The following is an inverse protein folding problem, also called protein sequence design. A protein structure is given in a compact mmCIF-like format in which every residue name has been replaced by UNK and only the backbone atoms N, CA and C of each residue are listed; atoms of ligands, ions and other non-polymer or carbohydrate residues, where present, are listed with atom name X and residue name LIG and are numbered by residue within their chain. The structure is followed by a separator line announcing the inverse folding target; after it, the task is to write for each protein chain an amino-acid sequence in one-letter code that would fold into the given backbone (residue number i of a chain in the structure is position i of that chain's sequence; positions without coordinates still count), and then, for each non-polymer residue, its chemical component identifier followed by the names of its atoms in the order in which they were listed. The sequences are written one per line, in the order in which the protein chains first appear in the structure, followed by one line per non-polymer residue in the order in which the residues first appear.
data_IF_382941401113
#
_entry.id   IF_382941401113
#
_cell.length_a   1.000
_cell.length_b   1.000
_cell.length_c   1.000
_cell.angle_alpha   90.00
_cell.angle_beta   90.00
_cell.angle_gamma   90.00
#
_symmetry.space_group_name_H-M   'P 1'
#
loop_
_entity.id
_entity.type
_entity.pdbx_description
1 polymer ?
#
# COMPACT_ATOMS: atom_id res chain seq x y z
N UNK A 1 -4.59 -13.23 -1.99
CA UNK A 1 -5.70 -14.14 -2.12
C UNK A 1 -6.08 -14.72 -2.76
N UNK A 2 -6.28 -14.15 -4.26
CA UNK A 2 -6.70 -14.64 -5.35
C UNK A 2 -5.79 -15.48 -5.90
N UNK A 3 -4.64 -15.86 -5.90
CA UNK A 3 -3.61 -16.32 -6.65
C UNK A 3 -3.24 -17.76 -5.66
N UNK A 4 -3.50 -17.67 -4.84
CA UNK A 4 -3.26 -19.28 -3.27
C UNK A 4 -4.88 -19.22 -3.90
N UNK A 5 -6.10 -19.05 -3.94
CA UNK A 5 -7.24 -19.52 -4.17
C UNK A 5 -7.47 -19.92 -5.79
N UNK A 6 -6.89 -19.34 -6.48
CA UNK A 6 -6.89 -20.01 -7.57
C UNK A 6 -5.50 -21.34 -7.83
N UNK A 7 -4.53 -21.05 -7.17
CA UNK A 7 -3.79 -22.71 -7.04
C UNK A 7 -4.39 -23.79 -6.31
N UNK A 8 -5.35 -23.24 -5.38
CA UNK A 8 -6.31 -24.55 -4.69
C UNK A 8 -6.70 -24.99 -5.10
N UNK A 9 -7.84 -24.19 -6.34
CA UNK A 9 -8.90 -24.16 -6.80
C UNK A 9 -8.33 -25.15 -8.44
N UNK A 10 -7.76 -25.34 -8.87
CA UNK A 10 -6.50 -25.73 -9.94
C UNK A 10 -6.37 -27.05 -9.37
N UNK A 11 -5.88 -26.96 -8.06
CA UNK A 11 -5.99 -28.63 -7.58
C UNK A 11 -7.27 -29.22 -7.08
N UNK A 12 -8.71 -28.95 -7.09
CA UNK A 12 -9.54 -29.24 -7.17
C UNK A 12 -9.96 -28.87 -5.44
N UNK A 13 -9.57 -28.27 -4.96
CA UNK A 13 -9.65 -27.98 -3.19
C UNK A 13 -10.18 -26.62 -3.31
N UNK A 14 -11.96 -26.64 -3.19
CA UNK A 14 -12.52 -25.81 -2.73
C UNK A 14 -12.34 -25.51 -1.39
N UNK A 15 -12.03 -24.32 -0.85
CA UNK A 15 -11.74 -23.96 0.94
C UNK A 15 -13.42 -23.95 1.55
N UNK A 16 -13.67 -24.73 2.24
CA UNK A 16 -14.42 -25.18 2.95
C UNK A 16 -14.44 -25.88 4.56
N UNK A 17 -15.23 -26.52 5.18
CA UNK A 17 -14.55 -27.73 6.20
C UNK A 17 -14.07 -28.90 5.90
N UNK A 18 -14.21 -28.96 4.96
CA UNK A 18 -13.96 -30.59 3.89
C UNK A 18 -12.48 -30.34 3.49
N UNK A 19 -11.81 -29.21 3.36
CA UNK A 19 -10.72 -29.13 3.30
C UNK A 19 -9.44 -29.31 4.28
N UNK A 20 -10.29 -29.06 5.39
CA UNK A 20 -9.42 -29.93 6.81
C UNK A 20 -10.11 -30.80 7.33
N UNK A 21 -10.90 -31.89 6.77
CA UNK A 21 -11.77 -32.88 7.28
C UNK A 21 -11.21 -34.11 6.28
N UNK A 22 -11.63 -34.14 5.47
CA UNK A 22 -11.31 -34.92 4.08
C UNK A 22 -9.65 -34.75 3.56
N UNK A 23 -9.42 -33.65 3.42
CA UNK A 23 -8.37 -33.35 2.38
C UNK A 23 -7.31 -32.88 3.50
N UNK A 24 -6.88 -33.67 4.79
CA UNK A 24 -6.68 -32.65 5.76
C UNK A 24 -4.67 -32.76 5.35
N UNK A 25 -4.51 -33.76 4.95
CA UNK A 25 -3.53 -34.40 4.64
C UNK A 25 -2.88 -32.99 3.71
N UNK A 26 -3.19 -32.58 2.57
CA UNK A 26 -3.34 -31.55 1.70
C UNK A 26 -2.84 -30.40 2.23
N UNK A 27 -4.01 -29.87 2.84
CA UNK A 27 -4.42 -28.55 3.72
C UNK A 27 -3.19 -28.48 4.62
N UNK A 28 -2.86 -29.49 5.13
CA UNK A 28 -1.50 -29.10 6.30
C UNK A 28 0.01 -29.36 5.60
N UNK A 29 0.39 -29.92 4.49
CA UNK A 29 1.38 -29.50 3.81
C UNK A 29 1.49 -28.37 3.10
N UNK A 30 0.81 -27.93 2.52
CA UNK A 30 0.30 -26.54 1.84
C UNK A 30 0.77 -25.27 2.86
N UNK A 31 -0.68 -25.44 4.12
CA UNK A 31 0.03 -24.56 5.22
C UNK A 31 1.71 -24.58 5.71
N UNK A 32 2.25 -25.87 5.71
CA UNK A 32 3.18 -26.04 6.42
C UNK A 32 4.50 -25.19 4.73
N UNK A 33 4.17 -25.31 3.66
CA UNK A 33 4.99 -25.47 2.59
C UNK A 33 5.04 -24.00 2.48
N UNK A 34 3.61 -23.10 3.13
CA UNK A 34 3.39 -21.17 2.99
C UNK A 34 4.27 -21.11 4.07
N UNK A 35 4.20 -21.56 5.25
CA UNK A 35 5.22 -20.90 6.57
C UNK A 35 6.35 -21.11 5.96
N UNK A 36 6.98 -22.19 5.43
CA UNK A 36 8.11 -22.41 5.27
C UNK A 36 8.93 -21.48 3.97
N UNK A 37 7.99 -21.27 2.85
CA UNK A 37 8.12 -20.21 2.14
C UNK A 37 8.40 -18.46 2.50
N UNK A 38 7.65 -18.70 3.46
CA UNK A 38 7.95 -17.02 4.60
C UNK A 38 8.90 -17.15 5.20
N UNK A 39 9.73 -18.14 5.86
CA UNK A 39 10.82 -17.94 6.54
C UNK A 39 12.14 -18.23 5.45
N UNK A 40 11.44 -19.18 4.12
CA UNK A 40 13.19 -18.89 2.91
C UNK A 40 12.65 -17.21 2.57
N UNK A 41 11.67 -16.45 2.51
CA UNK A 41 11.31 -15.29 1.60
C UNK A 41 12.46 -14.21 2.79
N UNK A 42 12.06 -14.35 4.07
CA UNK A 42 12.88 -14.04 4.95
C UNK A 42 14.16 -14.04 4.99
N UNK A 43 15.02 -15.43 5.13
CA UNK A 43 16.36 -15.81 4.64
C UNK A 43 16.73 -15.19 3.69
N UNK A 44 16.32 -15.22 1.86
CA UNK A 44 16.73 -14.73 1.20
C UNK A 44 16.63 -12.95 0.97
N UNK A 45 15.54 -12.87 1.27
CA UNK A 45 15.44 -11.29 1.46
C UNK A 45 16.65 -10.60 2.37
N UNK A 46 17.21 -11.28 3.78
CA UNK A 46 18.12 -10.52 4.00
C UNK A 46 19.69 -10.78 3.44
N UNK A 47 19.48 -11.87 2.84
CA UNK A 47 20.93 -12.22 1.73
C UNK A 47 20.83 -11.61 0.70
N UNK A 48 19.72 -11.15 -0.06
CA UNK A 48 19.85 -10.47 -1.71
C UNK A 48 20.18 -8.90 -0.86
N UNK A 49 19.42 -8.17 0.31
CA UNK A 49 19.26 -6.90 0.85
C UNK A 49 20.87 -6.69 1.09
N UNK A 50 21.60 -7.67 2.09
CA UNK A 50 23.20 -7.43 2.36
C UNK A 50 23.71 -7.45 1.08
N UNK A 51 24.05 -8.31 0.08
CA UNK A 51 24.91 -8.42 -1.06
C UNK A 51 24.34 -7.35 -2.20
N UNK A 52 23.11 -6.83 -2.33
CA UNK A 52 22.49 -6.13 -3.06
C UNK A 52 22.91 -4.39 -2.82
N UNK A 53 22.51 -4.51 -2.01
CA UNK A 53 22.64 -2.83 -1.09
C UNK A 53 23.90 -2.53 -2.05
N UNK A 54 24.95 -3.11 -2.19
CA UNK A 54 25.81 -2.04 -3.09
C UNK A 54 25.98 -1.75 -4.14
N UNK A 55 25.19 -3.30 -5.04
CA UNK A 55 25.41 -3.10 -6.61
C UNK A 55 23.93 -2.04 -6.61
N UNK A 56 22.68 -2.23 -6.04
CA UNK A 56 21.57 -1.61 -6.45
C UNK A 56 21.68 -0.22 -6.46
N UNK A 57 22.23 0.51 -5.03
CA UNK A 57 22.69 1.50 -5.13
C UNK A 57 23.25 2.26 -5.99
N UNK A 58 24.33 1.50 -6.75
CA UNK A 58 25.08 2.19 -7.86
C UNK A 58 24.52 2.15 -8.97
N UNK A 59 23.39 1.75 -9.06
CA UNK A 59 22.48 2.00 -10.49
C UNK A 59 21.86 3.57 -10.41
N UNK A 60 22.03 4.44 -11.54
CA UNK A 60 21.57 5.59 -11.87
C UNK A 60 20.08 5.70 -11.79
N UNK A 61 19.65 6.51 -11.18
CA UNK A 61 18.34 6.65 -11.00
C UNK A 61 17.05 6.55 -12.24
N UNK A 62 17.98 7.52 -12.93
CA UNK A 62 17.32 7.66 -14.59
C UNK A 62 17.30 5.81 -15.43
N UNK A 63 17.58 4.70 -15.21
CA UNK A 63 18.05 3.38 -15.66
C UNK A 63 16.69 2.99 -15.41
N UNK A 64 16.27 2.85 -13.75
CA UNK A 64 15.43 2.41 -12.91
C UNK A 64 13.91 2.56 -13.37
N UNK A 65 14.12 3.88 -13.57
CA UNK A 65 12.71 4.57 -13.81
C UNK A 65 12.36 4.18 -15.48
N UNK A 66 13.46 4.43 -16.27
CA UNK A 66 13.37 3.87 -17.60
C UNK A 66 12.51 2.91 -17.66
N UNK A 67 13.23 1.24 -17.20
CA UNK A 67 13.23 0.09 -16.95
C UNK A 67 11.41 -0.46 -16.63
N UNK A 68 11.38 0.01 -15.36
CA UNK A 68 10.30 0.56 -14.52
C UNK A 68 9.14 0.87 -15.77
N UNK A 69 9.17 1.72 -16.39
CA UNK A 69 8.34 2.09 -17.23
C UNK A 69 7.81 1.46 -18.23
N UNK A 70 8.85 0.77 -19.08
CA UNK A 70 9.03 -0.36 -20.24
C UNK A 70 8.36 -1.42 -19.69
N UNK A 71 8.70 -2.07 -17.96
CA UNK A 71 7.95 -2.77 -18.05
C UNK A 71 6.43 -2.71 -17.51
N UNK A 72 5.91 -1.77 -17.02
CA UNK A 72 4.87 -1.26 -16.63
C UNK A 72 3.72 -0.83 -18.06
N UNK A 73 4.66 -0.49 -19.35
CA UNK A 73 3.73 -0.40 -20.46
C UNK A 73 3.16 -1.53 -20.72
N UNK A 74 4.46 -2.96 -21.11
CA UNK A 74 4.63 -4.31 -21.39
C UNK A 74 3.27 -4.70 -20.36
N UNK A 75 3.07 -4.70 -19.10
CA UNK A 75 2.45 -4.88 -18.00
C UNK A 75 0.38 -4.48 -18.43
N UNK A 76 0.80 -3.37 -18.65
CA UNK A 76 -0.60 -2.73 -18.59
C UNK A 76 -1.21 -3.05 -20.78
N UNK A 77 -0.83 -3.16 -21.14
CA UNK A 77 -0.78 -3.43 -22.36
C UNK A 77 -1.20 -5.10 -22.57
N UNK A 78 -0.57 -6.02 -21.53
CA UNK A 78 -0.59 -7.60 -21.60
C UNK A 78 -2.28 -7.94 -21.01
N UNK A 79 -2.84 -7.44 -20.30
CA UNK A 79 -3.92 -7.31 -19.39
C UNK A 79 -5.22 -7.27 -19.93
N UNK A 80 -4.94 -6.31 -20.95
CA UNK A 80 -6.72 -5.65 -21.38
C UNK A 80 -6.71 -5.52 -23.00
N UNK A 81 -5.24 -5.66 -23.39
CA UNK A 81 -4.97 -5.01 -25.17
C UNK A 81 -5.58 -4.03 -25.36
N UNK A 82 -5.76 -3.09 -24.47
CA UNK A 82 -6.22 -2.07 -25.14
C UNK A 82 -5.34 -0.95 -25.22
N UNK A 83 -5.15 -0.07 -26.42
CA UNK A 83 -4.12 1.10 -26.86
C UNK A 83 -4.94 2.11 -25.23
N UNK A 84 -6.02 2.21 -25.40
CA UNK A 84 -6.74 3.54 -23.74
C UNK A 84 -5.83 3.30 -22.58
N UNK A 85 -5.40 1.67 -21.88
CA UNK A 85 -5.15 1.94 -20.91
C UNK A 85 -4.02 2.22 -20.88
N UNK A 86 -3.29 1.64 -21.93
CA UNK A 86 -1.69 2.63 -22.12
C UNK A 86 -1.59 3.70 -22.16
N UNK A 87 -2.57 4.82 -22.16
CA UNK A 87 -2.79 6.11 -22.59
C UNK A 87 -3.10 7.00 -21.19
N UNK A 88 -4.09 5.83 -20.59
CA UNK A 88 -4.12 6.49 -19.21
C UNK A 88 -2.78 6.43 -18.33
N UNK A 89 -2.60 5.48 -18.22
CA UNK A 89 -1.07 4.54 -17.74
C UNK A 89 -0.06 5.59 -18.01
N UNK A 90 0.35 6.14 -18.74
CA UNK A 90 1.00 7.07 -19.06
C UNK A 90 0.56 8.77 -18.48
N UNK A 91 0.05 8.88 -18.69
CA UNK A 91 -1.00 10.42 -18.34
C UNK A 91 -1.26 9.99 -16.96
N UNK A 92 -1.35 9.19 -16.05
CA UNK A 92 -1.44 8.95 -14.67
C UNK A 92 -0.04 9.07 -13.90
N UNK A 93 0.71 8.45 -14.80
CA UNK A 93 2.60 8.21 -14.51
C UNK A 93 2.91 9.58 -14.78
N UNK A 94 2.85 9.99 -15.68
CA UNK A 94 3.53 11.50 -15.74
C UNK A 94 2.87 12.52 -14.76
N UNK A 95 1.48 12.39 -14.36
CA UNK A 95 0.95 12.85 -13.04
C UNK A 95 1.41 12.68 -11.79
N UNK A 96 1.77 11.44 -11.63
CA UNK A 96 2.28 11.15 -10.80
C UNK A 96 3.64 12.00 -10.75
N UNK A 97 4.58 11.56 -11.98
CA UNK A 97 6.14 12.49 -11.49
C UNK A 97 6.22 13.70 -11.27
N UNK A 98 4.85 14.53 -12.01
CA UNK A 98 5.00 15.65 -11.69
C UNK A 98 4.31 15.95 -10.02
N UNK A 99 3.72 15.67 -9.58
CA UNK A 99 3.19 15.15 -8.02
C UNK A 99 4.20 15.47 -6.89
N UNK A 100 5.23 13.96 -7.47
CA UNK A 100 6.23 13.72 -6.68
C UNK A 100 7.17 14.88 -6.67
N UNK A 101 7.97 15.99 -7.70
CA UNK A 101 8.47 16.87 -7.83
C UNK A 101 7.59 18.13 -6.77
N UNK A 102 6.34 18.42 -6.59
CA UNK A 102 5.69 19.20 -5.40
C UNK A 102 5.60 18.44 -4.31
N UNK A 103 6.27 17.46 -3.73
CA UNK A 103 6.69 17.00 -2.18
C UNK A 103 5.46 16.08 -2.16
N UNK A 104 5.01 15.59 -2.66
CA UNK A 104 3.95 14.47 -2.56
C UNK A 104 4.72 12.95 -2.61
N UNK A 105 4.58 12.40 -1.42
CA UNK A 105 5.20 10.66 -1.65
C UNK A 105 4.46 10.13 -2.61
N UNK A 106 4.64 9.40 -3.39
CA UNK A 106 4.06 8.18 -4.32
C UNK A 106 3.53 7.48 -3.69
N UNK A 107 3.84 6.80 -2.54
CA UNK A 107 3.44 5.34 -1.57
C UNK A 107 1.76 6.03 -1.19
N UNK A 108 1.72 7.01 -0.17
CA UNK A 108 0.23 7.72 0.06
C UNK A 108 -0.74 7.56 -0.80
N UNK A 109 -0.48 8.24 -1.92
CA UNK A 109 -1.45 8.29 -2.98
C UNK A 109 -1.94 6.81 -3.71
N UNK A 110 -0.82 6.01 -4.04
CA UNK A 110 -1.05 4.64 -4.41
C UNK A 110 -1.86 3.88 -3.69
N UNK A 111 -1.43 3.95 -2.11
CA UNK A 111 -2.32 3.55 -1.25
C UNK A 111 -3.94 4.35 -1.15
N UNK A 112 -3.92 5.30 -1.06
CA UNK A 112 -5.26 6.01 -1.17
C UNK A 112 -6.03 5.76 -2.56
N UNK A 113 -5.44 5.70 -3.56
CA UNK A 113 -5.91 5.25 -5.01
C UNK A 113 -6.70 3.56 -4.94
N UNK A 114 -6.07 3.13 -4.68
CA UNK A 114 -6.27 1.38 -3.96
C UNK A 114 -7.53 1.51 -2.82
N UNK A 115 -7.33 1.84 -2.07
CA UNK A 115 -8.34 2.00 -1.19
C UNK A 115 -9.69 2.77 -1.14
N UNK A 116 -9.88 4.14 -2.00
CA UNK A 116 -10.59 4.29 -2.45
C UNK A 116 -11.76 3.78 -2.90
N UNK A 117 -12.02 2.89 -3.72
CA UNK A 117 -12.85 2.34 -3.98
C UNK A 117 -13.25 1.26 -3.25
N UNK A 118 -12.15 0.63 -2.19
CA UNK A 118 -12.60 -0.59 -1.68
C UNK A 118 -13.77 0.49 -0.13
N UNK A 119 -13.44 1.90 0.18
CA UNK A 119 -14.14 2.59 0.82
C UNK A 119 -15.14 2.76 0.60
N UNK A 120 -15.55 2.97 -0.81
CA UNK A 120 -16.84 3.66 -1.27
C UNK A 120 -17.89 2.32 -1.37
N UNK A 121 -17.55 1.17 -1.77
CA UNK A 121 -17.92 -0.27 -1.90
C UNK A 121 -18.16 -0.48 -0.22
N UNK A 122 -17.31 -0.50 0.64
CA UNK A 122 -17.91 -0.60 1.70
C UNK A 122 -19.24 0.13 2.77
N UNK A 123 -18.50 1.63 1.84
CA UNK A 123 -19.96 2.53 2.48
C UNK A 123 -20.86 2.04 1.75
N UNK A 124 -21.01 2.19 0.69
CA UNK A 124 -22.42 1.71 -0.03
C UNK A 124 -23.05 0.56 0.43
N UNK A 125 -22.08 -0.69 0.60
CA UNK A 125 -22.72 -1.53 1.45
C UNK A 125 -23.70 -1.53 2.32
N UNK A 126 -22.53 -0.37 3.61
CA UNK A 126 -23.59 0.01 5.13
C UNK A 126 -24.19 0.82 4.63
N UNK A 127 -24.66 1.69 3.73
CA UNK A 127 -25.70 2.73 3.59
C UNK A 127 -26.74 1.67 2.93
N UNK A 128 -26.69 0.65 2.34
CA UNK A 128 -27.65 -0.11 1.89
C UNK A 128 -28.34 -0.99 2.96
N UNK A 129 -27.27 -1.61 3.84
CA UNK A 129 -28.32 -2.55 4.99
C UNK A 129 -28.70 -0.94 6.17
N UNK A 130 -28.09 0.05 5.96
CA UNK A 130 -28.69 0.96 6.70
C UNK A 130 -30.48 1.44 6.50
N UNK A 131 -30.57 1.57 4.83
CA UNK A 131 -31.64 2.27 4.36
C UNK A 131 -32.85 0.97 5.10
N UNK A 132 -32.45 -0.32 5.27
CA UNK A 132 -33.28 -1.17 5.33
C UNK A 132 -33.83 -1.59 6.65
N UNK A 133 -33.07 -1.01 7.53
CA UNK A 133 -32.94 -1.88 9.07
C UNK A 133 -33.62 -0.32 9.77
N UNK A 134 -33.04 0.92 9.89
CA UNK A 134 -33.58 1.72 10.43
C UNK A 134 -33.67 3.33 10.30
N UNK A 135 -32.86 3.57 9.07
CA UNK A 135 -32.28 4.81 8.24
C UNK A 135 -30.98 5.13 8.74
N UNK A 136 -30.18 5.95 7.66
CA UNK A 136 -28.62 6.47 7.95
C UNK A 136 -27.84 6.70 9.00
N UNK A 137 -28.69 7.31 9.68
CA UNK A 137 -28.48 8.50 10.76
C UNK A 137 -28.41 7.31 11.92
N UNK A 138 -29.21 6.83 12.27
CA UNK A 138 -29.43 6.03 13.19
C UNK A 138 -28.53 4.46 13.18
N UNK A 139 -27.89 4.02 12.07
CA UNK A 139 -27.58 2.78 11.56
C UNK A 139 -26.35 3.35 11.82
N UNK A 140 -25.37 4.48 11.36
CA UNK A 140 -23.92 4.82 12.11
C UNK A 140 -23.82 5.62 13.31
N UNK A 141 -24.87 5.62 14.03
CA UNK A 141 -24.28 6.30 15.52
C UNK A 141 -25.52 5.02 16.66
N UNK A 142 -25.88 4.15 16.18
CA UNK A 142 -26.33 2.97 17.13
C UNK A 142 -25.33 2.12 17.54
N UNK A 143 -24.23 1.61 16.63
CA UNK A 143 -23.35 0.45 17.05
C UNK A 143 -22.38 0.94 17.47
N UNK A 144 -22.01 0.78 19.16
CA UNK A 144 -20.92 0.75 20.11
C UNK A 144 -19.74 0.32 19.37
N UNK A 145 -19.75 -0.25 18.58
CA UNK A 145 -18.56 -0.49 17.55
C UNK A 145 -18.47 0.21 16.25
N UNK A 146 -19.35 1.04 16.44
CA UNK A 146 -19.34 2.09 15.04
C UNK A 146 -18.63 3.45 15.93
N UNK A 147 -19.01 3.32 16.98
CA UNK A 147 -18.82 4.68 17.77
C UNK A 147 -17.30 4.63 18.72
N UNK A 148 -16.68 3.55 18.40
CA UNK A 148 -15.57 3.31 18.57
C UNK A 148 -14.45 3.47 17.66
N UNK A 149 -14.88 2.98 16.16
CA UNK A 149 -14.17 3.47 14.84
C UNK A 149 -14.22 4.79 15.02
N UNK A 150 -15.46 5.55 14.73
CA UNK A 150 -15.24 6.87 14.71
C UNK A 150 -14.20 7.62 15.12
N UNK A 151 -14.47 7.59 16.75
CA UNK A 151 -13.90 8.29 17.40
C UNK A 151 -12.12 7.84 17.35
N UNK A 152 -11.87 6.68 16.92
CA UNK A 152 -10.12 6.11 16.71
C UNK A 152 -9.73 6.83 15.52
N UNK A 153 -10.60 6.58 14.17
CA UNK A 153 -10.60 7.52 13.19
C UNK A 153 -10.70 8.83 13.22
N UNK A 154 -11.06 9.49 14.07
CA UNK A 154 -11.02 10.68 14.35
C UNK A 154 -10.07 11.26 15.08
N UNK A 155 -9.31 10.55 16.17
CA UNK A 155 -8.00 10.87 17.21
C UNK A 155 -6.82 10.78 15.96
N UNK A 156 -6.91 9.39 15.05
CA UNK A 156 -6.07 9.29 14.22
C UNK A 156 -5.67 10.78 13.38
N UNK A 157 -6.66 10.40 12.51
CA UNK A 157 -6.83 11.87 11.55
C UNK A 157 -6.52 13.15 12.62
N UNK A 158 -6.65 13.57 13.46
CA UNK A 158 -5.85 14.56 14.56
C UNK A 158 -4.77 14.58 14.69
N UNK A 159 -4.76 13.34 15.44
CA UNK A 159 -3.04 13.22 15.61
C UNK A 159 -1.89 13.03 14.60
N UNK A 160 -2.44 12.39 13.10
CA UNK A 160 -1.67 12.78 12.20
C UNK A 160 -1.46 14.02 11.23
N UNK A 161 -3.02 14.74 11.66
CA UNK A 161 -2.49 16.62 11.32
C UNK A 161 -1.68 17.37 12.09
N UNK A 162 -1.96 17.10 13.40
CA UNK A 162 -1.29 17.61 14.86
C UNK A 162 0.13 17.21 14.30
N UNK A 163 0.57 15.98 14.00
CA UNK A 163 1.91 15.91 13.92
C UNK A 163 2.34 16.26 12.68
N UNK A 164 1.93 16.44 11.81
CA UNK A 164 2.58 16.87 10.64
C UNK A 164 2.57 18.35 10.50
N UNK A 165 1.99 19.53 10.98
CA UNK A 165 2.32 20.52 11.53
C UNK A 165 3.03 21.04 12.54
N UNK A 166 3.26 20.13 13.37
CA UNK A 166 4.53 20.26 14.23
C UNK A 166 5.89 20.15 13.15
N UNK A 167 6.15 18.69 12.55
CA UNK A 167 7.00 18.42 11.83
C UNK A 167 7.48 19.72 10.93
N UNK A 168 6.60 20.14 10.54
CA UNK A 168 6.59 21.23 9.46
C UNK A 168 7.19 22.46 9.99
N UNK A 169 6.34 22.96 11.43
CA UNK A 169 7.15 23.85 12.09
C UNK A 169 8.97 23.55 12.73
N UNK A 170 9.46 22.25 12.90
CA UNK A 170 10.37 21.82 13.73
C UNK A 170 11.20 22.41 12.25
N UNK A 171 11.32 22.03 11.32
CA UNK A 171 12.07 22.64 9.95
C UNK A 171 12.57 23.64 9.21
N UNK A 172 11.18 24.39 9.62
CA UNK A 172 11.53 25.96 9.67
C UNK A 172 12.09 26.61 10.71
N UNK A 173 12.37 26.31 12.01
CA UNK A 173 12.94 26.42 13.37
C UNK A 173 14.27 26.24 13.18
N UNK A 174 14.92 25.05 12.42
CA UNK A 174 16.12 24.57 12.61
C UNK A 174 16.97 25.10 11.22
N UNK A 175 16.28 26.32 10.15
CA UNK A 175 16.94 26.72 9.60
C UNK A 175 17.24 27.89 9.79
N UNK A 176 16.70 29.11 10.79
CA UNK A 176 16.63 29.95 11.09
C UNK A 176 17.74 29.86 12.36
N UNK A 177 18.53 28.90 12.69
CA UNK A 177 19.39 28.79 13.81
C UNK A 177 20.79 28.39 13.24
N UNK A 178 20.74 27.76 12.06
CA UNK A 178 21.93 27.18 11.77
C UNK A 178 22.67 27.93 10.90
N UNK A 179 24.27 27.67 10.92
CA UNK A 179 25.27 28.56 10.67
C UNK A 179 24.99 27.69 8.78
N UNK A 180 25.72 28.51 7.58
CA UNK A 180 25.38 27.45 6.32
C UNK A 180 26.38 26.93 6.11
N UNK A 181 27.31 26.06 6.34
CA UNK A 181 28.13 24.66 6.91
C UNK A 181 27.61 23.48 7.56
N UNK A 182 26.24 23.55 8.26
CA UNK A 182 25.89 22.76 8.82
C UNK A 182 24.35 22.46 8.53
N UNK A 183 23.82 23.10 7.47
CA UNK A 183 22.33 23.11 7.18
C UNK A 183 22.05 21.96 6.01
N UNK A 184 22.90 21.68 5.39
CA UNK A 184 22.76 20.44 4.46
C UNK A 184 23.10 19.30 5.40
N UNK A 185 23.91 19.14 5.96
CA UNK A 185 23.86 17.56 6.90
C UNK A 185 22.88 17.71 8.07
N UNK A 186 22.03 18.66 8.71
CA UNK A 186 21.08 18.97 9.60
C UNK A 186 19.70 18.23 8.48
N UNK A 187 19.51 19.18 7.73
CA UNK A 187 18.66 18.48 6.59
C UNK A 187 18.76 17.06 5.82
N UNK A 188 19.54 16.52 5.64
CA UNK A 188 19.84 15.21 5.01
C UNK A 188 19.71 14.34 6.50
N UNK A 189 20.04 14.51 7.51
CA UNK A 189 19.15 13.48 8.23
C UNK A 189 17.79 13.87 9.50
N UNK A 190 17.31 14.80 9.17
CA UNK A 190 15.85 15.10 8.95
C UNK A 190 14.66 14.18 8.05
N UNK A 191 15.30 14.31 6.62
CA UNK A 191 14.84 13.87 5.46
C UNK A 191 14.94 12.20 5.50
N UNK A 192 15.55 11.49 6.02
CA UNK A 192 15.93 10.13 6.21
C UNK A 192 15.39 9.03 7.72
N UNK A 193 15.02 10.31 8.44
CA UNK A 193 14.52 9.57 9.78
C UNK A 193 13.19 10.06 9.59
#
# INVERSE_FOLDING_TARGET
AAVLLGGLLINGLFPGPDLFTIHAKVTWTFIGSLLMAQVFMVIFGLALSRSSSRWIMQVPPHYMAAAVTILAVFGTYSIQNSFSDVLVMTVLGSLMYVLNKYGFSAAPMVLGIILGPIAEDNFSMGNMIAEVSVGSWAYFFSGPINLVLITVCAVSIGYSIWTEIKQRRNVDKADKTAKPGKRVAVLGAIIVS
#
